data_IF_884339452626
#
_entry.id   IF_884339452626
#
_cell.length_a   1.000
_cell.length_b   1.000
_cell.length_c   1.000
_cell.angle_alpha   90.00
_cell.angle_beta   90.00
_cell.angle_gamma   90.00
#
_symmetry.space_group_name_H-M   'P 1'
#
loop_
_entity.id
_entity.type
_entity.pdbx_description
1 polymer ?
#
# COMPACT_ATOMS: atom_id res chain seq x y z
N UNK A 1 10.91 -3.36 4.43
CA UNK A 1 10.39 -4.46 4.41
C UNK A 1 9.56 -5.24 2.95
N UNK A 2 9.22 -6.45 2.59
CA UNK A 2 8.91 -6.54 1.53
C UNK A 2 7.38 -6.92 1.79
N UNK A 3 6.43 -6.26 0.74
CA UNK A 3 5.38 -6.63 0.19
C UNK A 3 4.96 -8.23 0.22
N UNK A 4 3.87 -8.08 0.41
CA UNK A 4 3.17 -9.59 0.67
C UNK A 4 2.53 -9.92 2.25
N UNK A 5 2.32 -11.08 2.50
CA UNK A 5 2.15 -11.52 3.92
C UNK A 5 1.39 -10.54 4.55
N UNK A 6 -0.07 -10.18 4.19
CA UNK A 6 -0.76 -9.81 4.29
C UNK A 6 -0.79 -7.98 3.77
N UNK A 7 -1.86 -7.11 4.43
CA UNK A 7 -2.65 -5.75 4.13
C UNK A 7 -1.14 -4.74 4.17
N UNK A 8 -0.55 -4.20 2.95
CA UNK A 8 0.44 -3.09 3.33
C UNK A 8 0.30 -2.10 3.96
N UNK A 9 -0.79 -1.65 4.87
CA UNK A 9 -0.98 -0.56 5.81
C UNK A 9 -0.60 -0.79 7.12
N UNK A 10 -0.45 -2.42 7.50
CA UNK A 10 -0.47 -3.02 9.17
C UNK A 10 0.95 -2.72 8.88
N UNK A 11 1.82 -3.29 7.84
CA UNK A 11 3.34 -3.35 8.32
C UNK A 11 3.89 -1.72 8.66
N UNK A 12 3.23 -0.50 7.77
CA UNK A 12 3.28 0.43 8.56
C UNK A 12 3.00 1.30 10.17
N UNK A 13 1.65 0.46 10.16
CA UNK A 13 0.89 1.35 11.06
C UNK A 13 1.88 0.47 12.09
N UNK A 14 2.18 -1.16 11.75
CA UNK A 14 3.16 -1.94 13.22
C UNK A 14 4.44 -1.09 13.47
N UNK A 15 5.07 -0.72 12.11
CA UNK A 15 6.46 -0.02 12.30
C UNK A 15 6.59 1.39 12.80
N UNK A 16 5.19 2.35 13.02
CA UNK A 16 5.30 3.40 13.91
C UNK A 16 4.73 3.12 14.68
N UNK A 17 4.03 2.08 15.48
CA UNK A 17 3.98 1.53 16.20
C UNK A 17 5.13 0.94 17.58
N UNK A 18 6.19 0.37 16.38
CA UNK A 18 7.76 0.28 17.16
C UNK A 18 8.46 1.47 17.13
N UNK A 19 8.15 2.69 17.13
CA UNK A 19 9.10 3.48 16.98
C UNK A 19 9.69 4.36 15.39
N UNK A 20 9.76 3.61 14.83
CA UNK A 20 9.79 3.90 13.06
C UNK A 20 9.40 5.57 12.96
N UNK A 21 10.43 6.08 12.35
CA UNK A 21 10.25 7.66 11.60
C UNK A 21 9.69 7.05 10.35
N UNK A 22 9.96 6.15 9.56
CA UNK A 22 9.85 5.93 8.26
C UNK A 22 9.68 4.67 7.62
N UNK A 23 8.98 4.12 6.50
CA UNK A 23 9.01 2.57 5.89
C UNK A 23 9.88 2.75 4.56
N UNK A 24 10.00 1.79 3.99
CA UNK A 24 10.42 1.46 2.77
C UNK A 24 9.81 0.21 2.52
N UNK A 25 9.05 0.43 1.88
CA UNK A 25 8.62 -0.90 0.90
C UNK A 25 8.68 -1.29 -0.48
N UNK A 26 9.20 -2.21 -0.60
CA UNK A 26 9.50 -2.66 -1.84
C UNK A 26 9.10 -4.23 -2.12
N UNK A 27 9.20 -4.41 -4.02
CA UNK A 27 8.76 -5.73 -4.01
C UNK A 27 9.40 -6.41 -4.61
N UNK A 28 9.91 -8.05 -3.85
CA UNK A 28 11.01 -8.46 -3.30
C UNK A 28 10.90 -9.84 -4.84
N UNK A 29 11.93 -9.47 -5.62
CA UNK A 29 12.19 -10.59 -7.05
C UNK A 29 11.23 -12.45 -6.57
N UNK A 30 11.60 -12.45 -5.57
CA UNK A 30 11.30 -14.07 -4.99
C UNK A 30 9.35 -14.10 -5.45
N UNK A 31 8.99 -13.25 -5.15
CA UNK A 31 7.84 -12.85 -5.53
C UNK A 31 7.27 -12.36 -6.71
N UNK A 32 7.70 -11.51 -7.47
CA UNK A 32 7.15 -10.93 -8.72
C UNK A 32 8.62 -11.13 -9.87
N UNK A 33 9.03 -11.58 -10.01
CA UNK A 33 9.90 -12.05 -10.88
C UNK A 33 10.96 -13.39 -10.73
N UNK A 34 10.36 -14.53 -10.44
CA UNK A 34 11.00 -15.65 -10.11
C UNK A 34 11.80 -16.22 -10.81
N UNK A 35 11.69 -15.99 -12.22
CA UNK A 35 12.31 -16.65 -13.54
C UNK A 35 13.65 -15.73 -13.91
N UNK A 36 13.94 -15.00 -13.33
CA UNK A 36 14.83 -13.99 -13.33
C UNK A 36 14.82 -12.62 -13.59
N UNK A 37 15.09 -11.31 -12.89
CA UNK A 37 15.49 -9.94 -13.19
C UNK A 37 16.08 -9.45 -14.23
N UNK A 38 16.21 -10.32 -15.26
CA UNK A 38 16.99 -9.53 -16.85
C UNK A 38 15.80 -9.31 -17.54
N UNK A 39 16.32 -8.71 -19.04
CA UNK A 39 15.76 -8.30 -19.20
C UNK A 39 14.15 -9.35 -20.40
N UNK A 40 14.97 -10.15 -20.56
CA UNK A 40 14.60 -11.11 -21.15
C UNK A 40 13.73 -12.17 -19.99
N UNK A 41 13.69 -11.69 -18.87
CA UNK A 41 12.85 -12.74 -17.94
C UNK A 41 11.95 -11.89 -17.50
N UNK A 42 11.84 -10.69 -17.89
CA UNK A 42 10.47 -9.67 -17.41
C UNK A 42 9.92 -8.82 -18.20
N UNK A 43 8.93 -8.03 -18.29
CA UNK A 43 7.85 -7.61 -19.02
C UNK A 43 8.91 -6.57 -19.43
N UNK A 44 9.02 -6.40 -21.10
CA UNK A 44 7.25 -6.88 -22.10
C UNK A 44 7.64 -8.22 -22.54
N UNK A 45 8.76 -8.89 -22.24
CA UNK A 45 9.12 -10.02 -22.65
C UNK A 45 8.61 -11.50 -21.86
N UNK A 46 8.14 -11.27 -21.20
CA UNK A 46 7.27 -12.35 -19.59
C UNK A 46 6.19 -11.43 -18.74
N UNK A 47 5.72 -12.27 -17.91
CA UNK A 47 4.30 -11.11 -17.11
C UNK A 47 5.49 -10.71 -15.88
N UNK A 48 6.34 -11.42 -15.75
CA UNK A 48 6.81 -10.53 -14.46
C UNK A 48 7.51 -9.32 -14.38
N UNK A 49 7.35 -8.44 -13.17
CA UNK A 49 7.33 -7.11 -13.51
C UNK A 49 8.99 -6.74 -13.20
N UNK A 50 9.39 -5.54 -14.15
CA UNK A 50 10.91 -5.07 -14.70
C UNK A 50 11.40 -4.25 -13.06
N UNK A 51 12.56 -4.26 -12.88
CA UNK A 51 13.58 -4.03 -11.72
C UNK A 51 13.03 -2.45 -11.53
N UNK A 52 12.41 -2.01 -12.69
CA UNK A 52 12.16 -0.60 -12.13
C UNK A 52 10.58 -0.05 -11.92
N UNK A 53 9.84 -0.98 -11.85
CA UNK A 53 8.63 -0.92 -11.63
C UNK A 53 8.21 -1.18 -10.11
N UNK A 54 7.28 -0.37 -9.59
CA UNK A 54 6.94 -0.02 -8.25
C UNK A 54 5.33 -0.89 -8.34
N UNK A 55 5.06 -1.37 -7.11
CA UNK A 55 3.77 -1.42 -6.98
C UNK A 55 3.21 0.15 -5.83
N UNK A 56 2.02 0.37 -6.23
CA UNK A 56 1.09 1.67 -5.53
C UNK A 56 0.47 0.69 -5.16
N UNK A 57 -0.08 1.41 -4.09
CA UNK A 57 -1.50 1.27 -2.98
C UNK A 57 -1.67 1.86 -2.22
N UNK A 58 -3.16 2.20 -1.40
CA UNK A 58 -3.00 2.35 0.27
C UNK A 58 -2.32 2.01 0.78
N UNK A 59 -2.19 2.29 1.90
CA UNK A 59 -1.82 2.18 3.58
C UNK A 59 -2.98 2.54 4.28
N UNK A 60 -4.12 2.91 4.08
CA UNK A 60 -5.14 3.42 4.71
C UNK A 60 -6.25 2.31 5.82
N UNK A 61 -5.92 2.70 6.77
CA UNK A 61 -7.21 1.74 7.52
C UNK A 61 -8.76 2.52 7.57
N UNK A 62 -9.49 1.65 6.80
CA UNK A 62 -10.71 1.51 6.89
C UNK A 62 -11.67 1.93 5.75
N UNK A 63 -12.33 2.13 5.56
CA UNK A 63 -12.88 2.33 3.80
C UNK A 63 -13.84 3.48 3.56
N UNK A 64 -13.85 4.41 2.55
CA UNK A 64 -14.13 5.35 1.82
C UNK A 64 -13.45 6.32 2.08
N UNK A 65 -14.04 7.47 2.01
CA UNK A 65 -13.55 8.91 2.10
C UNK A 65 -12.71 9.24 3.90
N UNK A 66 -11.51 9.37 3.85
CA UNK A 66 -11.35 9.66 5.38
C UNK A 66 -11.97 10.85 6.14
N UNK A 67 -12.65 11.82 5.80
CA UNK A 67 -13.04 12.82 6.39
C UNK A 67 -14.18 12.42 6.46
N UNK A 68 -14.90 11.59 5.82
CA UNK A 68 -16.40 11.63 5.69
C UNK A 68 -17.12 10.41 6.34
N UNK A 69 -16.36 9.41 7.15
CA UNK A 69 -16.75 8.21 7.42
C UNK A 69 -18.07 7.94 8.01
N UNK A 70 -18.90 7.00 6.87
CA UNK A 70 -20.61 6.37 6.61
C UNK A 70 -20.81 7.43 6.30
N UNK A 71 -20.98 8.75 5.71
CA UNK A 71 -21.57 9.53 4.50
C UNK A 71 -21.11 10.09 3.61
N UNK A 72 -21.66 10.38 2.77
CA UNK A 72 -21.31 10.58 1.37
C UNK A 72 -20.62 11.46 1.36
N UNK A 73 -19.48 11.72 0.84
CA UNK A 73 -18.50 13.09 0.71
C UNK A 73 -19.22 14.50 -0.05
N UNK A 74 -20.17 14.76 0.32
CA UNK A 74 -20.62 16.21 -0.38
C UNK A 74 -20.43 17.44 0.60
N UNK A 75 -20.31 18.45 -0.10
CA UNK A 75 -19.69 19.45 0.43
C UNK A 75 -20.93 20.34 1.75
N UNK A 76 -21.66 20.06 1.63
CA UNK A 76 -22.61 20.26 2.84
C UNK A 76 -22.77 19.36 3.78
N UNK A 77 -21.96 18.14 3.94
CA UNK A 77 -21.87 17.51 5.05
C UNK A 77 -20.62 17.94 5.66
N UNK A 78 -20.67 17.78 6.83
CA UNK A 78 -19.60 17.73 7.78
C UNK A 78 -17.98 16.67 7.73
N UNK A 79 -17.25 17.73 7.21
CA UNK A 79 -15.48 17.04 7.02
C UNK A 79 -14.55 16.59 8.35
N UNK A 80 -15.47 16.78 9.56
CA UNK A 80 -14.78 17.32 10.93
C UNK A 80 -14.26 15.62 11.34
N UNK A 81 -14.87 14.56 11.12
CA UNK A 81 -14.38 13.71 11.44
C UNK A 81 -13.58 12.60 10.49
N UNK A 82 -12.18 12.21 11.43
CA UNK A 82 -11.37 11.39 11.06
C UNK A 82 -12.11 9.53 11.02
N UNK A 83 -11.39 8.83 10.55
CA UNK A 83 -11.94 7.09 10.46
C UNK A 83 -11.50 6.81 12.12
N UNK A 84 -10.33 7.35 12.95
CA UNK A 84 -9.61 7.11 13.94
C UNK A 84 -11.07 7.94 15.44
N UNK A 85 -11.67 8.30 14.85
CA UNK A 85 -12.83 8.96 15.69
C UNK A 85 -14.37 8.25 15.62
N UNK A 86 -14.47 7.65 14.32
CA UNK A 86 -15.45 6.79 14.69
C UNK A 86 -15.66 5.12 15.10
N UNK A 87 -14.39 5.04 15.25
CA UNK A 87 -14.31 3.19 15.58
C UNK A 87 -13.70 3.35 16.77
#
# INVERSE_FOLDING_TARGET
MRFGEGFRGDKVHKAQKNGAAGAIIFSDPDDIARDGTDQSHVYPNTIWMPNEGVQRGSIMHGDGDPLTPLYPSKKEIFKSRTIEQVW
#
